data_IF_964391474430
#
_entry.id   IF_964391474430
#
_cell.length_a   1.000
_cell.length_b   1.000
_cell.length_c   1.000
_cell.angle_alpha   90.00
_cell.angle_beta   90.00
_cell.angle_gamma   90.00
#
_symmetry.space_group_name_H-M   'P 1'
#
loop_
_entity.id
_entity.type
_entity.pdbx_description
1 polymer ?
#
# COMPACT_ATOMS: atom_id res chain seq x y z
N UNK A 1 24.43 -8.24 -4.58
CA UNK A 1 24.49 -7.30 -3.64
C UNK A 1 23.72 -6.15 -4.54
N UNK A 2 22.61 -5.59 -4.67
CA UNK A 2 22.13 -4.44 -4.88
C UNK A 2 22.27 -3.29 -4.30
N UNK A 3 22.69 -2.33 -4.74
CA UNK A 3 23.05 -0.89 -4.14
C UNK A 3 21.76 -0.29 -3.59
N UNK A 4 22.33 0.16 -2.62
CA UNK A 4 20.89 1.09 -1.31
C UNK A 4 20.17 2.01 -2.27
N UNK A 5 20.54 2.60 -3.38
CA UNK A 5 19.34 3.17 -3.99
C UNK A 5 18.83 2.68 -4.57
N UNK A 6 18.59 1.20 -5.44
CA UNK A 6 18.29 0.65 -6.54
C UNK A 6 17.02 -0.19 -5.37
N UNK A 7 17.42 -0.69 -4.25
CA UNK A 7 16.99 -1.13 -3.01
C UNK A 7 14.96 -0.40 -2.89
N UNK A 8 15.54 1.45 -3.15
CA UNK A 8 14.62 2.34 -2.39
C UNK A 8 14.14 2.53 -3.35
N UNK A 9 14.59 2.45 -4.77
CA UNK A 9 13.65 2.83 -6.20
C UNK A 9 12.59 1.33 -5.89
N UNK A 10 12.92 0.13 -6.02
CA UNK A 10 12.22 -0.74 -6.20
C UNK A 10 10.76 -1.20 -4.83
N UNK A 11 11.36 -0.73 -3.30
CA UNK A 11 10.40 -0.02 -2.70
C UNK A 11 9.48 0.81 -3.54
N UNK A 12 9.72 1.87 -3.50
CA UNK A 12 8.61 3.03 -4.34
C UNK A 12 7.93 2.76 -5.44
N UNK A 13 8.46 1.87 -6.14
CA UNK A 13 7.60 0.87 -7.45
C UNK A 13 6.76 -0.15 -6.93
N UNK A 14 7.07 -0.70 -6.36
CA UNK A 14 6.14 -1.81 -5.53
C UNK A 14 5.30 -0.92 -4.84
N UNK A 15 5.55 -0.28 -3.94
CA UNK A 15 4.48 0.55 -3.38
C UNK A 15 3.15 1.53 -3.90
N UNK A 16 3.96 1.67 -5.04
CA UNK A 16 2.90 2.89 -5.53
C UNK A 16 2.24 2.06 -6.97
N UNK A 17 3.05 0.87 -7.09
CA UNK A 17 1.64 -0.17 -7.85
C UNK A 17 0.83 -0.69 -7.13
N UNK A 18 1.40 -0.77 -5.86
CA UNK A 18 0.42 -1.86 -4.93
C UNK A 18 -1.24 -0.38 -4.27
N UNK A 19 -0.84 0.45 -4.33
CA UNK A 19 -1.64 1.73 -3.83
C UNK A 19 -2.27 2.14 -5.32
N UNK A 20 -1.99 1.94 -6.57
CA UNK A 20 -2.63 2.08 -7.36
C UNK A 20 -3.54 0.84 -7.97
N UNK A 21 -2.99 -0.57 -7.47
CA UNK A 21 -3.71 -1.24 -8.12
C UNK A 21 -5.07 -1.61 -6.94
N UNK A 22 -5.00 -1.05 -5.85
CA UNK A 22 -5.65 -0.80 -4.41
C UNK A 22 -7.08 0.13 -5.15
N UNK A 23 -6.49 1.11 -5.19
CA UNK A 23 -7.42 1.92 -5.73
C UNK A 23 -8.13 2.28 -6.92
N UNK A 24 -7.71 1.02 -7.60
CA UNK A 24 -8.27 0.67 -8.91
C UNK A 24 -9.94 0.39 -8.67
N UNK A 25 -9.10 -0.66 -8.27
CA UNK A 25 -10.48 -1.98 -7.89
C UNK A 25 -11.28 -1.08 -6.59
N UNK A 26 -11.22 -0.18 -6.13
CA UNK A 26 -12.03 0.59 -5.29
C UNK A 26 -12.74 1.45 -5.79
N UNK A 27 -12.16 1.77 -6.90
CA UNK A 27 -13.01 2.89 -8.09
C UNK A 27 -14.06 1.56 -9.33
N UNK A 28 -13.25 0.56 -9.38
CA UNK A 28 -14.81 -0.37 -10.26
C UNK A 28 -15.34 -1.08 -9.24
N UNK A 29 -15.00 -1.36 -8.08
CA UNK A 29 -16.26 -2.26 -6.93
C UNK A 29 -17.49 -1.47 -7.02
N UNK A 30 -17.46 -0.23 -7.29
CA UNK A 30 -18.84 0.20 -7.26
C UNK A 30 -19.29 0.63 -9.15
N UNK A 31 -18.98 0.42 -10.06
CA UNK A 31 -18.91 0.63 -11.13
C UNK A 31 -19.28 -1.19 -11.49
N UNK A 32 -20.75 -1.33 -12.08
CA UNK A 32 -20.60 -2.26 -12.55
C UNK A 32 -20.31 -2.46 -14.20
N UNK A 33 -18.63 -2.09 -14.81
CA UNK A 33 -18.83 -2.36 -15.93
C UNK A 33 -18.56 -3.49 -16.83
N UNK A 34 -19.37 -3.11 -17.75
CA UNK A 34 -20.23 -4.28 -18.63
C UNK A 34 -19.13 -4.52 -19.43
N UNK A 35 -18.06 -4.64 -19.54
CA UNK A 35 -16.83 -5.52 -20.26
C UNK A 35 -15.72 -5.99 -19.28
N UNK A 36 -15.78 -5.81 -17.97
CA UNK A 36 -14.71 -6.01 -16.99
C UNK A 36 -15.10 -7.75 -16.63
N UNK A 37 -14.67 -8.56 -16.88
CA UNK A 37 -14.92 -10.08 -15.74
C UNK A 37 -15.13 -9.81 -13.80
N UNK A 38 -16.26 -10.12 -13.72
CA UNK A 38 -16.47 -10.19 -12.57
C UNK A 38 -15.87 -10.31 -11.56
N UNK A 39 -14.45 -11.31 -11.57
CA UNK A 39 -13.37 -11.65 -10.57
C UNK A 39 -12.04 -10.56 -10.78
N UNK A 40 -12.52 -9.87 -11.58
CA UNK A 40 -11.06 -8.55 -12.19
C UNK A 40 -10.71 -7.26 -10.79
N UNK A 41 -11.73 -7.45 -10.49
CA UNK A 41 -11.51 -5.78 -9.39
C UNK A 41 -10.97 -6.94 -8.02
N UNK A 42 -11.13 -8.28 -7.76
CA UNK A 42 -10.68 -8.77 -6.66
C UNK A 42 -9.53 -9.19 -7.09
N UNK A 43 -8.80 -9.75 -8.21
CA UNK A 43 -7.85 -10.07 -8.77
C UNK A 43 -6.89 -8.93 -8.55
N UNK A 44 -7.13 -7.94 -9.29
CA UNK A 44 -6.10 -6.75 -9.00
C UNK A 44 -6.07 -6.45 -7.44
N UNK A 45 -6.74 -6.16 -6.51
CA UNK A 45 -7.05 -6.01 -5.21
C UNK A 45 -5.65 -6.88 -4.58
N UNK A 46 -6.03 -7.98 -5.12
CA UNK A 46 -5.04 -8.98 -4.56
C UNK A 46 -3.18 -9.10 -4.68
N UNK A 47 -3.52 -8.84 -6.14
CA UNK A 47 -1.88 -8.33 -6.47
C UNK A 47 -1.34 -7.12 -6.29
N UNK A 48 -2.47 -6.23 -5.73
CA UNK A 48 -1.78 -4.79 -4.95
C UNK A 48 -0.98 -5.17 -3.70
N UNK A 49 -2.35 -6.36 -2.73
CA UNK A 49 -1.64 -6.55 -1.37
C UNK A 49 -0.76 -6.89 -1.25
N UNK A 50 -0.13 -8.22 -2.65
CA UNK A 50 1.19 -8.65 -2.30
C UNK A 50 2.30 -8.07 -3.00
N UNK A 51 2.04 -6.82 -4.00
CA UNK A 51 2.79 -5.88 -3.82
C UNK A 51 3.70 -4.98 -2.56
N UNK A 52 2.45 -4.29 -1.93
CA UNK A 52 2.36 -4.04 -0.88
C UNK A 52 2.78 -4.47 0.40
N UNK A 53 2.65 -5.86 0.28
CA UNK A 53 3.82 -6.77 1.33
C UNK A 53 5.13 -6.57 0.74
N UNK A 54 5.37 -7.01 -0.28
CA UNK A 54 6.41 -7.02 -1.06
C UNK A 54 7.00 -5.11 -0.92
N UNK A 55 6.64 -4.49 -1.04
CA UNK A 55 7.35 -3.33 -0.71
C UNK A 55 7.57 -2.77 0.56
N UNK A 56 6.68 -3.74 1.46
CA UNK A 56 7.07 -3.75 3.06
C UNK A 56 8.71 -4.26 3.17
N UNK A 57 8.72 -5.33 2.83
CA UNK A 57 9.69 -6.13 2.95
C UNK A 57 11.42 -5.29 2.02
N UNK A 58 10.97 -4.43 1.34
CA UNK A 58 11.57 -4.43 0.00
C UNK A 58 12.24 -2.81 0.30
N UNK A 59 11.46 -1.98 1.19
CA UNK A 59 11.36 -0.76 1.76
C UNK A 59 12.17 -1.07 3.46
N UNK A 60 11.73 -1.64 4.00
CA UNK A 60 11.70 -1.71 5.41
C UNK A 60 11.91 -3.22 6.28
N UNK A 61 12.60 -4.19 5.76
CA UNK A 61 12.72 -5.09 6.20
C UNK A 61 14.38 -5.02 7.38
N UNK A 62 13.83 -3.03 8.08
CA UNK A 62 15.22 -2.90 8.89
C UNK A 62 16.59 -2.59 8.45
N UNK A 63 16.63 -1.69 7.44
CA UNK A 63 17.61 -1.24 6.37
C UNK A 63 18.47 -0.27 7.61
N UNK A 64 18.24 0.15 8.71
CA UNK A 64 18.90 1.22 9.46
C UNK A 64 18.71 2.64 9.09
N UNK A 65 17.33 2.75 9.49
CA UNK A 65 16.61 4.32 10.01
C UNK A 65 17.95 5.13 10.67
N UNK A 66 18.33 5.49 10.13
CA UNK A 66 19.84 6.32 10.81
C UNK A 66 19.15 6.93 11.91
N UNK A 67 18.96 6.26 13.26
CA UNK A 67 18.68 6.51 14.36
C UNK A 67 18.53 8.35 15.22
N UNK A 68 17.51 8.76 15.21
CA UNK A 68 17.13 9.68 16.14
C UNK A 68 16.64 10.85 15.61
N UNK A 69 16.66 11.22 14.59
CA UNK A 69 16.09 12.51 14.02
C UNK A 69 14.36 12.59 12.99
N UNK A 70 14.41 11.50 12.85
CA UNK A 70 13.09 11.03 11.60
C UNK A 70 12.27 9.80 11.96
N UNK A 71 12.58 9.04 13.24
CA UNK A 71 11.78 7.93 13.89
C UNK A 71 10.31 8.21 13.55
N UNK A 72 10.52 8.95 14.56
CA UNK A 72 8.58 9.37 14.41
C UNK A 72 8.00 9.62 13.00
N UNK A 73 8.21 9.78 12.12
CA UNK A 73 7.50 10.15 10.53
C UNK A 73 8.07 8.36 9.98
N UNK A 74 8.99 7.48 10.31
CA UNK A 74 8.81 6.45 10.11
C UNK A 74 8.15 5.77 10.15
N UNK A 75 7.77 5.64 12.27
CA UNK A 75 6.82 5.05 12.57
C UNK A 75 5.74 4.98 11.82
N UNK A 76 4.65 6.42 12.01
CA UNK A 76 3.54 6.96 11.19
C UNK A 76 3.36 6.30 9.93
N UNK A 77 4.58 6.21 9.11
CA UNK A 77 4.34 5.68 7.78
C UNK A 77 4.45 4.33 7.73
N UNK A 78 4.85 3.67 8.71
CA UNK A 78 5.01 1.65 8.78
C UNK A 78 3.28 1.52 9.31
N UNK A 79 3.26 1.90 10.19
CA UNK A 79 1.64 1.69 10.78
C UNK A 79 1.16 2.32 9.89
N UNK A 80 0.82 3.51 8.98
CA UNK A 80 -0.10 3.86 8.77
C UNK A 80 -0.61 3.18 7.26
N UNK A 81 0.76 2.35 6.96
CA UNK A 81 1.06 1.66 5.51
C UNK A 81 0.60 0.03 6.06
N UNK A 82 1.07 -0.31 7.43
CA UNK A 82 0.27 -1.45 7.61
C UNK A 82 -1.39 -1.69 8.18
N UNK A 83 -1.53 -0.83 8.79
CA UNK A 83 -3.03 -0.44 9.07
C UNK A 83 -3.81 -0.58 7.92
N UNK A 84 -3.19 0.48 6.89
CA UNK A 84 -3.99 0.71 5.94
C UNK A 84 -4.17 -0.89 4.83
N UNK A 85 -2.93 -1.33 4.46
CA UNK A 85 -2.62 -3.02 4.33
C UNK A 85 -3.87 -3.67 4.79
N UNK A 86 -3.48 -3.94 6.04
CA UNK A 86 -4.55 -4.71 6.62
C UNK A 86 -6.09 -4.69 6.43
N UNK A 87 -6.31 -3.55 6.30
CA UNK A 87 -8.02 -2.89 6.15
C UNK A 87 -8.10 -3.33 4.82
N UNK A 88 -7.69 -3.64 3.57
CA UNK A 88 -7.80 -4.46 2.42
C UNK A 88 -8.53 -5.16 2.25
N UNK A 89 -7.49 -6.17 3.23
CA UNK A 89 -8.13 -8.10 3.75
C UNK A 89 -9.24 -8.56 3.68
N UNK A 90 -10.19 -7.70 4.44
CA UNK A 90 -11.64 -8.56 4.44
C UNK A 90 -12.27 -8.17 2.85
N UNK A 91 -12.21 -7.10 2.36
CA UNK A 91 -12.34 -7.06 0.89
C UNK A 91 -12.02 -7.80 0.14
N UNK A 92 -10.57 -8.49 0.05
CA UNK A 92 -10.16 -9.47 -0.96
C UNK A 92 -10.48 -10.83 -0.92
N UNK A 93 -11.30 -11.45 0.81
CA UNK A 93 -11.06 -12.56 0.90
C UNK A 93 -12.47 -12.73 0.93
N UNK A 94 -13.75 -11.66 1.04
CA UNK A 94 -15.16 -12.09 0.71
C UNK A 94 -15.38 -12.33 -1.03
N UNK A 95 -16.12 -13.22 -1.34
CA UNK A 95 -16.76 -13.22 -2.95
C UNK A 95 -17.99 -12.35 -3.27
N UNK A 96 -18.20 -11.60 -2.03
CA UNK A 96 -19.51 -11.40 -1.92
C UNK A 96 -19.38 -9.55 -1.35
N UNK A 97 -20.42 -8.73 -2.26
CA UNK A 97 -20.18 -7.20 -1.60
C UNK A 97 -20.68 -7.03 -0.26
N UNK A 98 -19.74 -7.41 0.95
CA UNK A 98 -19.84 -7.27 1.91
C UNK A 98 -20.02 -5.68 2.70
N UNK A 99 -20.89 -4.61 3.02
CA UNK A 99 -20.79 -3.23 3.14
C UNK A 99 -19.72 -3.18 4.07
N UNK A 100 -19.69 -3.88 5.07
CA UNK A 100 -18.58 -3.87 6.20
C UNK A 100 -17.16 -3.61 5.41
N UNK A 101 -16.90 -4.88 4.52
CA UNK A 101 -15.81 -5.44 3.76
C UNK A 101 -15.05 -4.38 3.24
N UNK A 102 -16.60 -2.92 1.97
CA UNK A 102 -16.35 -2.28 1.14
C UNK A 102 -15.72 -1.27 2.36
N UNK A 103 -16.95 -1.04 3.42
CA UNK A 103 -15.76 0.33 4.35
C UNK A 103 -14.60 0.17 4.96
N UNK A 104 -14.07 -1.25 4.93
CA UNK A 104 -12.77 -0.99 5.81
C UNK A 104 -11.95 -0.92 4.49
N UNK A 105 -12.45 -1.06 3.06
CA UNK A 105 -11.39 -1.25 2.00
C UNK A 105 -11.18 0.51 1.57
N UNK A 106 -12.52 1.01 2.12
CA UNK A 106 -12.39 2.68 1.47
C UNK A 106 -11.77 3.59 3.24
N UNK A 107 -11.64 3.12 4.43
CA UNK A 107 -11.15 3.67 5.38
C UNK A 107 -9.30 3.20 4.99
N UNK A 108 -8.97 2.36 4.53
CA UNK A 108 -7.71 1.39 4.34
C UNK A 108 -7.19 2.34 3.35
N UNK A 109 -7.43 2.80 2.51
CA UNK A 109 -7.31 3.21 1.07
C UNK A 109 -6.64 5.01 1.57
N UNK A 110 -7.17 5.55 2.30
CA UNK A 110 -6.24 7.31 2.99
C UNK A 110 -5.55 7.14 4.00
N UNK A 111 -5.57 5.90 4.61
CA UNK A 111 -4.53 5.69 5.55
C UNK A 111 -3.18 4.88 4.51
N UNK A 112 -3.41 4.27 3.66
CA UNK A 112 -1.86 3.98 2.12
C UNK A 112 -1.65 5.41 1.92
N UNK A 113 -2.63 5.93 1.43
CA UNK A 113 -2.31 6.93 0.60
C UNK A 113 -0.93 7.78 2.38
N UNK A 114 -1.80 8.27 3.09
CA UNK A 114 -1.29 9.35 4.24
C UNK A 114 0.38 8.49 5.02
N UNK A 115 0.46 6.89 4.70
CA UNK A 115 1.30 6.14 4.95
C UNK A 115 2.36 6.78 3.56
N UNK A 116 1.80 6.73 2.63
CA UNK A 116 3.06 7.10 1.41
C UNK A 116 3.21 8.39 1.39
N UNK A 117 2.62 9.46 1.78
CA UNK A 117 3.11 10.93 1.80
C UNK A 117 3.86 11.18 2.76
N UNK A 118 3.68 10.14 4.45
CA UNK A 118 4.77 10.55 5.24
C UNK A 118 6.40 9.73 5.02
N UNK A 119 6.11 8.83 4.13
CA UNK A 119 7.56 7.92 3.51
C UNK A 119 7.86 9.14 2.34
N UNK A 120 7.68 9.89 1.58
CA UNK A 120 8.41 10.72 0.80
C UNK A 120 8.82 11.68 1.68
N UNK A 121 8.54 12.13 2.94
CA UNK A 121 9.11 13.69 3.30
C UNK A 121 9.85 12.81 3.97
N UNK A 122 9.97 11.55 4.71
CA UNK A 122 11.37 10.86 5.11
C UNK A 122 12.48 11.47 4.15
N UNK A 123 11.97 10.45 2.68
CA UNK A 123 12.91 10.93 1.84
C UNK A 123 13.68 12.34 1.66
N UNK A 124 13.19 12.82 1.31
CA UNK A 124 12.81 14.77 1.43
C UNK A 124 13.94 15.33 2.25
N UNK A 125 13.65 14.39 3.43
CA UNK A 125 14.77 15.09 5.01
C UNK A 125 16.60 14.17 4.67
N UNK A 126 15.61 13.14 4.47
CA UNK A 126 16.83 12.14 4.63
C UNK A 126 18.30 12.90 3.25
N UNK A 127 18.22 13.15 2.16
CA UNK A 127 19.04 13.54 1.38
C UNK A 127 18.67 15.15 1.17
N UNK A 128 18.36 15.61 2.07
CA UNK A 128 18.83 17.36 2.02
C UNK A 128 20.31 17.23 2.61
#
# INVERSE_FOLDING_TARGET
MFRSKQKLKLHSILGISSILLLGFRLILQPFDVPHIPNDSDVTLGRIGIFLGVFAFFSGTGLGKYRFVENSEYAELHVILLLAGLALQVPGISESHSNPFALAAAWLGYPLLIAGWIYGRKIRKRAFK
#
